data_IF_500231645122
#
_entry.id   IF_500231645122
#
_cell.length_a   1.000
_cell.length_b   1.000
_cell.length_c   1.000
_cell.angle_alpha   90.00
_cell.angle_beta   90.00
_cell.angle_gamma   90.00
#
_symmetry.space_group_name_H-M   'P 1'
#
loop_
_entity.id
_entity.type
_entity.pdbx_description
1 polymer ?
#
# COMPACT_ATOMS: atom_id res chain seq x y z
N UNK A 1 -11.28 5.99 -20.62
CA UNK A 1 -10.17 6.84 -20.45
C UNK A 1 -8.96 6.56 -19.30
N UNK A 2 -7.67 6.90 -19.42
CA UNK A 2 -6.83 6.53 -18.20
C UNK A 2 -7.23 7.25 -16.99
N UNK A 3 -7.19 6.76 -16.30
CA UNK A 3 -6.87 7.26 -14.80
C UNK A 3 -5.77 7.80 -14.27
N UNK A 4 -5.55 9.26 -13.53
CA UNK A 4 -4.57 9.58 -13.07
C UNK A 4 -3.84 8.99 -12.31
N UNK A 5 -2.54 8.88 -12.70
CA UNK A 5 -1.45 8.55 -11.46
C UNK A 5 -1.61 9.05 -9.95
N UNK A 6 -1.54 8.42 -9.22
CA UNK A 6 -1.71 8.86 -7.99
C UNK A 6 -0.54 10.81 -7.70
N UNK A 7 -1.50 11.22 -6.78
CA UNK A 7 -0.56 13.11 -7.27
C UNK A 7 0.67 12.70 -6.73
N UNK A 8 1.95 13.13 -7.14
CA UNK A 8 2.68 13.46 -6.69
C UNK A 8 2.94 14.14 -5.02
N UNK A 9 3.92 14.47 -4.26
CA UNK A 9 4.10 15.34 -3.21
C UNK A 9 3.81 16.53 -3.58
N UNK A 10 4.55 16.96 -4.97
CA UNK A 10 3.86 18.31 -5.40
C UNK A 10 2.64 18.34 -6.22
N UNK A 11 2.16 17.45 -6.56
CA UNK A 11 0.62 17.58 -6.68
C UNK A 11 -0.18 17.53 -5.83
N UNK A 12 -0.06 17.09 -4.65
CA UNK A 12 -0.64 16.99 -3.53
C UNK A 12 -0.61 18.50 -2.75
N UNK A 13 0.55 18.94 -2.93
CA UNK A 13 0.74 20.26 -1.97
C UNK A 13 0.13 21.50 -3.30
N UNK A 14 -0.06 21.44 -4.30
CA UNK A 14 -0.26 22.11 -5.44
C UNK A 14 -2.20 22.08 -5.03
N UNK A 15 -2.76 20.92 -4.97
CA UNK A 15 -4.11 20.97 -5.05
C UNK A 15 -4.78 20.92 -3.69
N UNK A 16 -3.84 20.82 -2.49
CA UNK A 16 -4.08 21.66 -0.94
C UNK A 16 -4.02 22.86 -1.26
N UNK A 17 -2.92 23.77 -1.99
CA UNK A 17 -3.46 25.24 -1.99
C UNK A 17 -4.13 25.91 -2.61
N UNK A 18 -4.60 25.09 -4.16
CA UNK A 18 -5.70 25.51 -4.89
C UNK A 18 -7.46 25.23 -4.10
N UNK A 19 -7.30 24.21 -3.51
CA UNK A 19 -8.50 24.00 -2.19
C UNK A 19 -8.74 25.49 -1.21
N UNK A 20 -7.44 25.60 -0.80
CA UNK A 20 -7.05 26.23 0.22
C UNK A 20 -7.33 27.58 -0.34
N UNK A 21 -6.83 28.30 -1.45
CA UNK A 21 -7.42 29.06 -1.87
C UNK A 21 -8.96 29.21 -2.51
N UNK A 22 -9.61 28.33 -3.15
CA UNK A 22 -10.96 28.61 -2.88
C UNK A 22 -12.02 28.58 -1.96
N UNK A 23 -11.15 27.97 -0.77
CA UNK A 23 -11.69 28.12 0.47
C UNK A 23 -11.93 29.45 0.77
N UNK A 24 -10.65 30.18 0.45
CA UNK A 24 -10.67 31.50 1.34
C UNK A 24 -11.36 32.62 0.58
N UNK A 25 -11.48 32.26 -0.64
CA UNK A 25 -12.34 32.74 -1.55
C UNK A 25 -13.68 32.80 -1.61
N UNK A 26 -13.99 31.49 -1.07
CA UNK A 26 -15.66 31.59 -0.81
C UNK A 26 -15.36 32.28 0.73
N UNK A 27 -15.06 32.26 1.80
CA UNK A 27 -14.81 33.10 3.18
C UNK A 27 -15.58 34.66 2.95
N UNK A 28 -13.85 34.64 1.84
CA UNK A 28 -14.66 36.41 1.30
C UNK A 28 -15.60 36.59 0.96
N UNK A 29 -16.27 35.77 -0.18
CA UNK A 29 -17.61 36.50 -0.77
C UNK A 29 -18.45 36.01 0.26
N UNK A 30 -18.59 35.23 1.45
CA UNK A 30 -19.53 35.04 2.21
C UNK A 30 -19.56 36.37 3.06
N UNK A 31 -18.54 36.88 3.81
CA UNK A 31 -17.75 37.83 4.54
C UNK A 31 -18.47 39.68 4.03
N UNK A 32 -18.46 39.45 2.59
CA UNK A 32 -18.93 40.47 1.55
C UNK A 32 -20.67 40.46 1.81
N UNK A 33 -21.13 39.46 1.35
CA UNK A 33 -22.35 39.29 1.67
C UNK A 33 -23.01 39.78 3.11
N UNK A 34 -22.29 39.24 3.94
CA UNK A 34 -23.06 39.60 5.58
C UNK A 34 -22.91 41.42 5.76
N UNK A 35 -22.07 42.20 4.97
CA UNK A 35 -21.78 43.21 5.04
C UNK A 35 -23.00 44.28 4.01
N UNK A 36 -23.27 43.42 2.90
CA UNK A 36 -24.45 43.68 2.20
C UNK A 36 -25.72 43.72 2.89
N UNK A 37 -25.90 42.74 3.73
CA UNK A 37 -27.84 42.74 4.20
C UNK A 37 -28.17 44.10 4.89
N UNK A 38 -27.56 45.06 5.41
CA UNK A 38 -28.01 45.61 6.53
C UNK A 38 -28.21 47.02 6.00
N UNK A 39 -28.60 47.68 5.10
CA UNK A 39 -29.20 48.96 4.37
C UNK A 39 -30.35 48.93 3.75
N UNK A 40 -31.44 49.00 4.21
CA UNK A 40 -32.73 49.65 4.47
C UNK A 40 -33.59 50.15 5.35
N UNK A 41 -33.66 51.25 6.33
CA UNK A 41 -34.65 52.00 7.03
C UNK A 41 -34.24 53.55 7.44
N UNK A 42 -34.82 54.28 7.02
CA UNK A 42 -35.63 55.57 7.35
C UNK A 42 -34.65 56.08 7.62
N UNK A 43 -34.98 57.62 6.73
CA UNK A 43 -34.35 59.24 7.25
C UNK A 43 -34.50 59.53 8.11
N UNK A 44 -33.95 59.87 9.04
CA UNK A 44 -33.92 60.88 10.17
C UNK A 44 -32.43 61.71 10.42
N UNK A 45 -32.49 63.55 10.55
CA UNK A 45 -31.15 63.84 10.32
C UNK A 45 -30.26 63.79 11.45
N UNK A 46 -29.05 63.75 11.86
CA UNK A 46 -28.62 63.39 13.05
C UNK A 46 -27.75 64.98 13.01
N UNK A 47 -28.13 65.58 14.17
CA UNK A 47 -26.89 66.21 14.95
C UNK A 47 -24.82 65.02 14.90
N UNK A 48 -24.61 66.42 14.60
CA UNK A 48 -22.98 66.12 14.28
C UNK A 48 -22.42 65.92 15.91
N UNK A 49 -21.57 64.09 16.44
CA UNK A 49 -21.09 63.95 17.58
C UNK A 49 -19.97 63.31 16.73
N UNK A 50 -18.73 63.86 17.28
CA UNK A 50 -17.29 63.45 16.88
C UNK A 50 -17.37 61.93 17.15
N UNK A 51 -17.18 60.87 16.31
CA UNK A 51 -16.31 59.57 16.89
C UNK A 51 -15.41 59.47 17.37
N UNK A 52 -15.13 58.94 19.06
CA UNK A 52 -14.19 58.26 19.85
C UNK A 52 -13.32 57.23 18.82
N UNK A 53 -12.05 57.77 19.52
CA UNK A 53 -11.15 56.97 18.61
C UNK A 53 -11.00 55.27 19.33
N UNK A 54 -12.21 54.66 19.65
CA UNK A 54 -11.93 53.55 20.12
C UNK A 54 -12.55 52.42 19.81
N UNK A 55 -13.46 52.70 17.99
CA UNK A 55 -13.61 51.34 17.56
C UNK A 55 -12.81 50.81 16.60
N UNK A 56 -11.55 51.76 16.45
CA UNK A 56 -10.31 51.16 15.56
C UNK A 56 -9.85 49.92 15.91
N UNK A 57 -9.88 49.87 17.01
CA UNK A 57 -8.86 48.84 18.27
C UNK A 57 -9.53 47.64 18.27
N UNK A 58 -10.74 47.55 18.30
CA UNK A 58 -11.21 46.27 18.29
C UNK A 58 -11.16 45.46 16.56
N UNK A 59 -11.90 46.55 15.98
CA UNK A 59 -11.34 45.93 14.43
C UNK A 59 -10.06 45.23 13.93
N UNK A 60 -9.08 46.16 14.71
CA UNK A 60 -7.54 45.81 14.11
C UNK A 60 -7.43 44.47 15.23
N UNK A 61 -7.52 44.31 16.34
CA UNK A 61 -7.70 42.97 16.95
C UNK A 61 -8.51 41.60 16.60
N UNK A 62 -9.76 42.03 15.54
CA UNK A 62 -10.39 40.79 15.24
C UNK A 62 -9.57 40.54 13.87
N UNK A 63 -9.25 41.70 13.33
CA UNK A 63 -8.32 40.95 11.89
C UNK A 63 -7.15 40.17 11.88
N UNK A 64 -6.20 40.44 13.31
CA UNK A 64 -5.21 39.70 13.26
C UNK A 64 -5.42 38.85 14.02
N UNK A 65 -6.36 38.64 15.13
CA UNK A 65 -6.88 37.41 15.72
C UNK A 65 -6.96 36.54 14.65
N UNK A 66 -8.02 36.71 13.98
CA UNK A 66 -8.45 36.05 12.50
C UNK A 66 -7.44 35.38 11.50
N UNK A 67 -6.37 36.21 11.28
CA UNK A 67 -5.06 36.15 10.16
C UNK A 67 -3.77 35.00 11.19
N UNK A 68 -4.35 35.18 12.60
CA UNK A 68 -3.34 34.30 13.10
C UNK A 68 -4.19 32.95 13.13
N UNK A 69 -5.62 32.90 13.57
CA UNK A 69 -6.08 31.47 13.50
C UNK A 69 -6.13 30.81 11.94
N UNK A 70 -5.77 31.39 11.13
CA UNK A 70 -5.88 31.03 9.75
C UNK A 70 -4.67 30.54 9.64
N UNK A 71 -3.52 31.21 10.06
CA UNK A 71 -2.31 30.88 9.95
C UNK A 71 -1.64 29.51 10.63
N UNK A 72 -2.25 29.24 12.19
CA UNK A 72 -2.13 28.19 13.04
C UNK A 72 -3.18 26.98 12.39
N UNK A 73 -3.89 27.33 11.77
CA UNK A 73 -4.96 26.18 10.65
C UNK A 73 -4.11 25.80 9.93
N UNK A 74 -3.64 26.40 8.82
CA UNK A 74 -3.29 26.10 7.84
C UNK A 74 -1.53 25.68 8.13
N UNK A 75 -1.00 25.93 8.84
CA UNK A 75 0.55 25.34 9.17
C UNK A 75 -0.30 24.45 9.91
N UNK A 76 -0.74 24.16 10.63
CA UNK A 76 -1.51 22.72 11.50
C UNK A 76 -1.88 21.89 10.53
N UNK A 77 -2.08 21.98 9.51
CA UNK A 77 -2.62 21.00 8.69
C UNK A 77 -1.64 20.76 7.64
N UNK A 78 -1.00 21.81 7.49
CA UNK A 78 0.17 21.10 6.06
C UNK A 78 1.47 20.17 7.41
N UNK A 79 1.69 20.84 8.47
CA UNK A 79 2.81 20.21 9.42
C UNK A 79 1.86 18.16 9.70
N UNK A 80 0.57 17.88 10.02
CA UNK A 80 -0.32 17.31 10.21
C UNK A 80 0.07 15.87 8.86
N UNK A 81 -0.32 17.24 7.37
CA UNK A 81 -0.10 16.34 6.17
C UNK A 81 1.07 15.94 5.68
N UNK A 82 2.03 16.94 6.27
CA UNK A 82 3.64 16.33 5.71
C UNK A 82 3.92 15.13 7.26
N UNK A 83 3.67 15.35 8.32
CA UNK A 83 3.50 14.23 9.10
C UNK A 83 2.88 12.28 9.28
N UNK A 84 2.30 12.90 8.43
CA UNK A 84 0.90 11.15 7.99
C UNK A 84 1.51 10.99 6.69
N UNK A 85 1.31 11.77 5.96
CA UNK A 85 2.12 11.02 4.48
C UNK A 85 3.61 11.19 3.72
N UNK A 86 4.80 11.83 4.45
CA UNK A 86 5.78 12.74 3.63
C UNK A 86 6.76 12.29 4.38
N UNK A 87 6.70 12.43 6.41
CA UNK A 87 7.77 12.36 7.35
C UNK A 87 7.96 10.37 7.75
N UNK A 88 9.27 10.15 7.46
CA UNK A 88 9.42 8.72 7.94
C UNK A 88 9.21 8.42 9.30
N UNK A 89 8.53 7.21 9.79
CA UNK A 89 8.47 7.23 11.29
C UNK A 89 9.06 5.92 11.07
N UNK A 90 10.11 5.92 11.68
CA UNK A 90 11.05 4.41 11.77
C UNK A 90 10.92 4.04 12.92
N UNK A 91 10.08 2.39 13.49
CA UNK A 91 10.06 2.06 14.22
C UNK A 91 10.96 0.96 15.06
N UNK A 92 11.61 0.63 13.39
CA UNK A 92 13.00 -0.35 13.78
C UNK A 92 13.72 -0.07 12.87
N UNK A 93 14.44 0.06 13.20
CA UNK A 93 16.41 0.81 12.64
C UNK A 93 17.04 -0.64 12.02
N UNK A 94 16.66 -1.68 12.41
CA UNK A 94 17.32 -2.49 11.45
C UNK A 94 16.33 -4.07 11.72
N UNK A 95 15.27 -4.22 10.77
CA UNK A 95 14.54 -4.95 10.31
C UNK A 95 15.22 -6.77 10.61
N UNK A 96 16.41 -7.08 9.81
CA UNK A 96 17.08 -8.17 9.88
C UNK A 96 17.93 -8.62 11.02
N UNK A 97 18.58 -7.34 11.61
CA UNK A 97 18.87 -7.13 13.43
C UNK A 97 17.93 -7.68 14.29
N UNK A 98 16.91 -7.30 13.94
CA UNK A 98 15.51 -7.57 14.87
C UNK A 98 15.06 -9.02 14.49
N UNK A 99 15.02 -9.23 13.74
CA UNK A 99 14.91 -10.58 13.36
C UNK A 99 15.73 -12.00 13.95
N UNK A 100 17.44 -11.29 13.59
CA UNK A 100 18.22 -12.35 14.20
C UNK A 100 18.28 -12.02 15.42
N UNK A 101 17.49 -11.31 16.09
CA UNK A 101 17.37 -11.13 18.18
C UNK A 101 16.38 -12.16 18.38
N UNK A 102 15.80 -12.43 17.58
CA UNK A 102 14.28 -13.16 17.48
C UNK A 102 14.31 -14.60 17.19
N UNK A 103 15.74 -15.02 16.41
CA UNK A 103 15.97 -16.42 16.27
C UNK A 103 15.46 -16.64 14.79
N UNK A 104 15.26 -15.73 14.09
CA UNK A 104 15.09 -15.85 12.89
C UNK A 104 15.78 -15.18 11.78
N UNK A 105 16.75 -15.46 11.84
CA UNK A 105 17.61 -14.82 11.10
C UNK A 105 17.57 -15.55 9.49
N UNK A 106 17.63 -14.59 8.70
CA UNK A 106 18.24 -15.48 7.42
C UNK A 106 19.47 -15.96 7.25
N UNK A 107 19.42 -17.83 7.09
CA UNK A 107 20.54 -18.61 7.15
C UNK A 107 20.91 -18.52 6.08
N UNK A 108 22.11 -18.11 5.74
CA UNK A 108 23.14 -17.39 4.70
C UNK A 108 23.62 -18.92 3.79
N UNK A 109 23.31 -20.25 4.51
CA UNK A 109 23.81 -20.88 3.43
C UNK A 109 23.41 -20.94 2.05
N UNK A 110 24.30 -19.79 1.09
CA UNK A 110 23.53 -19.88 -0.22
C UNK A 110 24.43 -21.69 -0.94
N UNK A 111 23.88 -22.78 -1.32
CA UNK A 111 24.05 -23.59 -1.77
C UNK A 111 23.43 -23.22 -3.61
N UNK A 112 24.71 -22.62 -3.82
CA UNK A 112 24.39 -22.06 -5.23
C UNK A 112 25.11 -23.10 -6.16
N UNK A 113 25.84 -24.20 -5.75
CA UNK A 113 26.67 -24.64 -6.65
C UNK A 113 25.30 -26.04 -7.76
N UNK A 114 24.37 -26.09 -7.39
CA UNK A 114 23.34 -26.23 -7.94
C UNK A 114 22.38 -25.80 -8.66
N UNK A 115 22.26 -24.60 -8.44
CA UNK A 115 21.01 -23.27 -9.02
C UNK A 115 21.76 -22.95 -10.69
N UNK A 116 20.36 -23.75 -11.58
CA UNK A 116 20.16 -23.68 -12.74
C UNK A 116 19.00 -22.36 -12.85
N UNK A 117 19.56 -21.05 -14.00
CA UNK A 117 18.89 -19.87 -13.81
C UNK A 117 18.90 -19.75 -15.46
N UNK A 118 17.58 -19.88 -16.43
CA UNK A 118 17.42 -19.46 -17.29
C UNK A 118 16.27 -17.86 -17.37
N UNK A 119 15.88 -17.38 -18.49
CA UNK A 119 15.34 -16.09 -18.24
C UNK A 119 13.76 -15.91 -17.93
N UNK A 120 13.44 -17.15 -17.45
CA UNK A 120 11.95 -17.58 -17.39
C UNK A 120 11.97 -18.67 -16.06
N UNK A 121 12.94 -19.10 -15.58
CA UNK A 121 13.06 -20.40 -14.57
C UNK A 121 14.37 -19.93 -13.84
N UNK A 122 14.56 -20.73 -12.47
CA UNK A 122 15.60 -21.17 -11.59
C UNK A 122 14.98 -22.37 -10.79
N UNK A 123 16.16 -23.08 -10.76
CA UNK A 123 16.09 -24.07 -9.96
C UNK A 123 17.38 -24.13 -8.82
N UNK A 124 17.35 -24.76 -8.04
CA UNK A 124 18.23 -24.86 -6.94
C UNK A 124 17.10 -26.25 -5.84
N UNK A 125 18.15 -27.13 -5.61
CA UNK A 125 17.46 -28.27 -4.86
C UNK A 125 16.02 -28.56 -4.93
N UNK A 126 15.70 -28.63 -4.12
CA UNK A 126 13.71 -28.43 -4.24
C UNK A 126 13.04 -27.13 -4.52
N UNK A 127 13.86 -26.31 -4.29
CA UNK A 127 13.29 -24.63 -4.94
C UNK A 127 13.21 -24.84 -6.53
N UNK A 128 11.50 -24.45 -7.22
CA UNK A 128 11.40 -24.46 -8.46
C UNK A 128 10.68 -23.27 -8.06
N UNK A 129 11.23 -22.23 -9.27
CA UNK A 129 10.52 -21.47 -9.68
C UNK A 129 10.45 -20.87 -11.34
N UNK A 130 9.12 -20.72 -12.30
CA UNK A 130 8.80 -20.44 -13.30
C UNK A 130 8.13 -19.24 -13.31
N UNK A 131 8.24 -19.02 -14.31
CA UNK A 131 7.71 -17.15 -14.72
C UNK A 131 7.12 -16.99 -15.96
N UNK A 132 5.70 -16.66 -15.87
CA UNK A 132 5.45 -16.92 -17.67
C UNK A 132 4.58 -15.23 -17.77
N UNK A 133 4.70 -14.92 -19.20
CA UNK A 133 3.61 -13.67 -19.60
C UNK A 133 2.87 -14.75 -20.01
N UNK A 134 1.54 -13.83 -19.49
CA UNK A 134 -0.17 -14.08 -20.39
C UNK A 134 -0.27 -13.16 -20.73
N UNK A 135 -0.99 -13.12 -21.97
CA UNK A 135 -1.97 -12.04 -22.34
C UNK A 135 -3.14 -13.06 -23.22
N UNK A 136 -4.50 -12.52 -22.80
CA UNK A 136 -5.54 -12.56 -22.89
C UNK A 136 -6.54 -11.51 -22.42
N UNK A 137 -7.65 -11.24 -23.90
CA UNK A 137 -8.79 -10.59 -23.83
C UNK A 137 -8.34 -9.20 -23.43
N UNK A 138 -6.68 -8.44 -23.77
CA UNK A 138 -6.42 -6.96 -23.85
C UNK A 138 -6.27 -7.09 -22.41
N UNK A 139 -5.50 -7.91 -21.59
CA UNK A 139 -5.06 -7.72 -20.26
C UNK A 139 -3.85 -8.91 -20.49
N UNK A 140 -2.60 -8.28 -19.77
CA UNK A 140 -1.02 -8.93 -19.89
C UNK A 140 -1.16 -8.99 -18.32
N UNK A 141 -0.75 -10.38 -17.74
CA UNK A 141 -0.43 -10.61 -16.52
C UNK A 141 1.03 -11.49 -16.28
N UNK A 142 1.59 -11.63 -15.25
CA UNK A 142 2.48 -12.28 -15.10
C UNK A 142 2.52 -13.19 -14.33
N UNK A 143 2.84 -14.44 -14.33
CA UNK A 143 2.41 -15.90 -13.32
C UNK A 143 3.73 -16.16 -13.00
N UNK A 144 3.94 -16.35 -11.36
CA UNK A 144 5.03 -17.06 -11.02
C UNK A 144 4.23 -18.33 -10.59
N UNK A 145 4.86 -19.28 -11.12
CA UNK A 145 4.79 -20.58 -10.23
C UNK A 145 5.92 -21.20 -9.30
N UNK A 146 5.71 -21.36 -8.39
CA UNK A 146 6.68 -21.57 -6.73
C UNK A 146 6.61 -22.54 -6.33
N UNK A 147 7.56 -23.41 -6.43
CA UNK A 147 7.44 -24.87 -5.53
C UNK A 147 8.73 -24.99 -4.55
N UNK A 148 8.09 -24.85 -3.19
CA UNK A 148 9.29 -24.65 -2.07
C UNK A 148 9.66 -26.05 -1.15
N UNK A 149 10.73 -26.63 -1.27
CA UNK A 149 10.88 -27.61 -0.26
C UNK A 149 10.97 -27.26 1.08
N UNK A 150 10.97 -25.58 1.45
CA UNK A 150 10.32 -24.84 3.28
C UNK A 150 9.80 -23.87 2.95
N UNK A 151 8.68 -23.77 3.11
CA UNK A 151 8.15 -22.11 3.38
C UNK A 151 8.53 -21.36 3.55
N UNK A 152 10.01 -21.69 4.96
CA UNK A 152 10.46 -20.12 5.61
C UNK A 152 11.44 -19.53 4.29
N UNK A 153 11.44 -20.53 3.11
CA UNK A 153 12.40 -19.99 2.11
C UNK A 153 11.52 -18.63 1.40
N UNK A 154 10.31 -18.69 1.54
CA UNK A 154 9.37 -17.26 1.30
C UNK A 154 9.60 -16.32 2.07
N UNK A 155 10.46 -15.29 2.36
CA UNK A 155 10.68 -14.24 3.46
C UNK A 155 9.87 -12.98 2.50
N UNK A 156 10.20 -11.95 3.67
CA UNK A 156 9.39 -10.86 3.40
C UNK A 156 11.12 -10.12 3.75
N UNK A 157 11.14 -8.73 3.10
CA UNK A 157 12.27 -7.37 2.98
C UNK A 157 11.59 -6.15 3.55
N UNK A 158 11.88 -5.42 4.03
CA UNK A 158 10.93 -4.11 4.60
C UNK A 158 11.67 -2.77 2.96
N UNK A 159 11.46 -1.94 3.22
CA UNK A 159 12.35 -1.10 2.79
C UNK A 159 13.48 -0.18 3.28
N UNK A 160 14.69 -0.33 3.01
CA UNK A 160 15.88 0.07 3.58
C UNK A 160 16.03 -0.62 4.90
N UNK A 161 15.81 -1.55 4.85
CA UNK A 161 15.78 -2.69 6.33
C UNK A 161 15.63 -2.16 7.54
N UNK A 162 13.93 -1.28 7.43
CA UNK A 162 13.77 -0.59 8.43
C UNK A 162 12.12 -0.92 8.46
N UNK A 163 11.47 -0.89 9.50
CA UNK A 163 9.86 -1.03 9.66
C UNK A 163 9.51 -0.11 10.19
N UNK A 164 8.11 0.69 9.59
CA UNK A 164 7.58 2.18 10.27
C UNK A 164 6.24 2.53 9.16
N UNK A 165 6.35 3.75 9.55
CA UNK A 165 5.24 4.36 8.48
C UNK A 165 6.20 5.36 7.54
N UNK A 166 5.68 5.69 6.36
CA UNK A 166 6.43 6.05 5.17
C UNK A 166 7.41 5.83 4.74
N UNK A 167 8.26 4.66 4.99
CA UNK A 167 9.58 4.49 4.55
C UNK A 167 9.33 2.87 3.52
N UNK A 168 9.83 3.54 2.30
CA UNK A 168 9.56 3.04 1.31
C UNK A 168 10.99 3.11 0.00
N UNK A 169 10.53 2.08 -0.61
CA UNK A 169 12.02 2.01 -1.89
C UNK A 169 11.33 0.82 -3.02
N UNK A 170 12.26 0.83 -4.05
CA UNK A 170 11.24 0.43 -5.50
C UNK A 170 11.82 -1.97 -4.92
N UNK A 171 11.22 -2.27 -5.29
CA UNK A 171 11.10 -3.40 -5.41
C UNK A 171 12.33 -4.38 -5.80
N UNK A 172 12.94 -3.41 -6.95
CA UNK A 172 14.25 -4.19 -7.53
C UNK A 172 15.51 -3.57 -6.45
N UNK A 173 15.42 -2.39 -5.94
CA UNK A 173 16.21 -1.82 -5.24
C UNK A 173 16.38 -2.91 -3.81
N UNK A 174 15.24 -3.45 -3.04
CA UNK A 174 14.87 -3.89 -1.90
C UNK A 174 15.24 -5.80 -2.21
N UNK A 175 14.87 -6.31 -3.55
CA UNK A 175 14.87 -7.53 -3.83
C UNK A 175 16.88 -7.79 -4.14
N UNK A 176 17.62 -6.08 -5.06
CA UNK A 176 18.50 -6.55 -5.10
C UNK A 176 19.80 -6.55 -3.94
N UNK A 177 19.01 -5.95 -2.79
CA UNK A 177 20.21 -5.61 -1.32
C UNK A 177 19.30 -7.05 -0.82
N UNK A 178 18.96 -7.88 -1.12
CA UNK A 178 18.22 -9.26 0.04
C UNK A 178 18.63 -10.58 -0.96
N UNK A 179 19.71 -9.95 -2.30
CA UNK A 179 19.90 -11.08 -2.85
C UNK A 179 18.68 -11.74 -3.37
N UNK A 180 17.37 -11.51 -3.56
CA UNK A 180 16.46 -11.93 -4.13
C UNK A 180 16.89 -12.46 -5.66
N UNK A 181 16.53 -13.84 -5.76
CA UNK A 181 16.09 -14.63 -7.37
C UNK A 181 14.75 -14.04 -7.89
N UNK A 182 13.94 -14.31 -6.87
CA UNK A 182 11.97 -13.96 -7.21
C UNK A 182 11.77 -12.45 -6.39
N UNK A 183 10.91 -11.78 -6.47
CA UNK A 183 9.95 -10.80 -5.51
C UNK A 183 8.64 -10.44 -6.11
N UNK A 184 7.92 -9.93 -5.31
CA UNK A 184 6.72 -9.34 -5.57
C UNK A 184 6.79 -7.98 -4.60
N UNK A 185 6.07 -7.22 -4.44
CA UNK A 185 5.55 -5.73 -4.05
C UNK A 185 4.78 -6.95 -3.03
N UNK A 186 4.95 -6.67 -2.03
CA UNK A 186 3.87 -6.89 -0.86
C UNK A 186 3.05 -5.71 -0.46
N UNK A 187 2.64 -5.95 0.42
CA UNK A 187 1.35 -5.57 1.49
C UNK A 187 1.56 -3.69 1.82
N UNK A 188 0.46 -2.77 1.97
CA UNK A 188 0.38 -1.06 2.36
C UNK A 188 0.72 -0.70 3.72
N UNK A 189 1.26 -2.02 4.48
CA UNK A 189 1.46 -1.96 6.00
C UNK A 189 2.21 0.09 6.55
N UNK A 190 2.70 -0.24 5.36
CA UNK A 190 3.68 1.18 6.12
C UNK A 190 2.86 2.37 5.95
N UNK A 191 1.87 2.58 5.18
CA UNK A 191 0.77 3.47 4.89
C UNK A 191 -0.51 3.25 5.99
N UNK A 192 -0.89 2.17 6.77
CA UNK A 192 -1.45 2.09 7.61
C UNK A 192 -1.40 2.40 9.33
N UNK A 193 -2.02 2.24 10.08
CA UNK A 193 -1.80 2.03 11.48
C UNK A 193 -2.29 0.98 12.44
N UNK A 194 -2.93 0.33 11.35
CA UNK A 194 -3.79 -0.90 11.45
C UNK A 194 -3.50 -2.60 10.94
N UNK A 195 -3.34 -3.22 11.01
CA UNK A 195 -3.12 -4.70 10.59
C UNK A 195 -1.40 -5.62 11.55
N UNK A 196 -2.14 -6.85 11.46
CA UNK A 196 -1.14 -7.93 12.57
C UNK A 196 -0.05 -7.74 11.16
N UNK A 197 0.62 -7.51 11.01
CA UNK A 197 2.41 -7.56 11.06
C UNK A 197 3.47 -8.73 11.05
N UNK A 198 3.20 -9.77 11.23
CA UNK A 198 4.30 -10.26 11.43
C UNK A 198 5.11 -11.00 10.00
N UNK A 199 6.64 -10.54 9.99
CA UNK A 199 7.37 -11.14 8.70
C UNK A 199 8.63 -12.16 9.31
N UNK A 200 8.38 -12.89 8.52
CA UNK A 200 9.29 -13.94 8.91
C UNK A 200 9.62 -14.20 10.02
N UNK A 201 8.39 -14.80 10.72
CA UNK A 201 8.17 -15.31 12.21
C UNK A 201 8.31 -14.07 13.08
N UNK A 202 8.35 -13.16 13.01
CA UNK A 202 8.87 -12.11 13.92
C UNK A 202 7.90 -11.02 14.06
N UNK A 203 7.22 -10.10 15.13
CA UNK A 203 5.98 -9.70 15.31
C UNK A 203 6.62 -8.40 15.16
N UNK A 204 6.07 -7.33 14.19
CA UNK A 204 6.16 -5.84 14.01
C UNK A 204 4.81 -5.06 14.70
N UNK A 205 3.72 -5.49 14.42
CA UNK A 205 2.50 -4.82 14.56
C UNK A 205 1.73 -6.29 14.88
N UNK A 206 0.27 -5.75 16.57
CA UNK A 206 -0.44 -6.12 16.41
C UNK A 206 -1.75 -5.53 16.55
N UNK A 207 -2.57 -5.03 15.59
CA UNK A 207 -3.12 -4.10 15.67
C UNK A 207 -4.12 -4.55 14.70
N UNK A 208 -4.95 -5.57 14.96
CA UNK A 208 -6.04 -6.98 14.02
C UNK A 208 -7.31 -5.30 13.58
N UNK A 209 -7.96 -5.57 12.26
CA UNK A 209 -8.67 -4.55 11.51
C UNK A 209 -9.27 -5.53 10.59
N UNK A 210 -8.74 -6.39 10.05
CA UNK A 210 -9.67 -6.44 8.72
C UNK A 210 -9.35 -8.75 8.71
N UNK A 211 -10.01 -8.40 7.49
CA UNK A 211 -9.37 -9.86 7.10
C UNK A 211 -8.17 -9.82 6.58
N UNK A 212 -6.91 -10.84 7.37
CA UNK A 212 -5.72 -10.92 6.73
C UNK A 212 -5.86 -12.28 5.95
N UNK A 213 -4.39 -12.64 5.68
CA UNK A 213 -3.62 -13.69 4.78
C UNK A 213 -2.72 -14.40 6.10
N UNK A 214 -2.27 -15.94 6.07
CA UNK A 214 -1.06 -15.99 6.72
C UNK A 214 -0.72 -17.19 6.50
N UNK A 215 0.67 -17.00 6.38
CA UNK A 215 1.41 -18.02 5.46
C UNK A 215 1.98 -19.09 6.89
N UNK A 216 1.67 -20.25 6.96
CA UNK A 216 2.60 -21.25 8.28
C UNK A 216 4.13 -21.74 7.55
N UNK A 217 5.01 -21.86 8.28
CA UNK A 217 6.16 -23.00 8.39
C UNK A 217 5.85 -24.58 7.43
N UNK A 218 4.91 -24.82 7.65
CA UNK A 218 4.60 -25.87 7.35
C UNK A 218 4.13 -26.07 5.77
N UNK A 219 4.02 -24.67 5.08
CA UNK A 219 3.69 -24.39 3.74
C UNK A 219 2.22 -23.86 3.48
N UNK A 220 1.44 -23.87 4.88
CA UNK A 220 -0.25 -24.13 4.34
C UNK A 220 -0.04 -22.61 4.54
N UNK A 221 -1.44 -22.25 3.47
CA UNK A 221 -1.74 -20.89 3.75
C UNK A 221 -3.16 -20.66 4.16
N UNK A 222 -3.62 -19.79 5.00
CA UNK A 222 -5.19 -19.33 5.36
C UNK A 222 -5.69 -17.90 5.57
N UNK A 223 -6.39 -17.64 5.08
CA UNK A 223 -7.50 -15.92 5.14
C UNK A 223 -7.78 -16.32 6.57
N UNK A 224 -7.74 -15.49 7.55
CA UNK A 224 -8.37 -15.24 9.22
C UNK A 224 -8.97 -13.87 9.15
N UNK A 225 -9.72 -13.23 10.35
CA UNK A 225 -10.02 -12.13 10.98
C UNK A 225 -9.16 -11.68 11.78
N UNK A 226 -8.41 -10.80 11.60
CA UNK A 226 -7.71 -10.12 12.80
C UNK A 226 -7.72 -10.04 13.75
N UNK A 227 -9.23 -9.58 13.77
CA UNK A 227 -10.19 -8.94 15.18
C UNK A 227 -10.33 -10.00 16.05
N UNK A 228 -9.84 -11.18 15.61
CA UNK A 228 -10.68 -12.47 16.61
C UNK A 228 -8.71 -13.61 17.09
N UNK A 229 -8.29 -13.08 16.90
CA UNK A 229 -6.76 -13.03 17.08
C UNK A 229 -5.50 -12.27 17.49
N UNK A 230 -4.49 -12.63 17.93
CA UNK A 230 -3.27 -11.91 18.28
C UNK A 230 -2.19 -12.12 17.59
N UNK A 231 -1.68 -11.49 17.29
CA UNK A 231 0.29 -11.61 16.90
C UNK A 231 0.38 -13.02 16.98
N UNK A 232 0.72 -12.90 18.66
CA UNK A 232 1.78 -13.65 19.33
C UNK A 232 0.49 -15.29 19.40
N UNK A 233 -0.65 -15.38 19.22
CA UNK A 233 -1.12 -16.34 19.13
C UNK A 233 -0.76 -17.15 17.51
N UNK A 234 -0.50 -16.31 16.62
CA UNK A 234 -0.28 -16.63 15.39
C UNK A 234 0.69 -17.22 15.17
N UNK A 235 1.87 -16.88 15.70
CA UNK A 235 3.07 -16.91 15.84
C UNK A 235 3.02 -18.01 16.79
N UNK A 236 2.65 -18.38 17.56
CA UNK A 236 2.97 -19.52 18.26
C UNK A 236 1.75 -20.99 17.82
N UNK A 237 1.35 -20.30 16.85
CA UNK A 237 0.16 -21.46 15.45
C UNK A 237 1.43 -21.72 14.41
N UNK A 238 2.67 -20.73 14.37
CA UNK A 238 3.80 -21.72 13.04
C UNK A 238 3.51 -20.63 12.35
N UNK A 239 2.60 -19.18 12.23
CA UNK A 239 2.71 -18.20 11.38
C UNK A 239 3.99 -17.72 11.36
N UNK A 240 4.63 -18.07 10.12
CA UNK A 240 5.65 -17.00 9.30
C UNK A 240 5.63 -15.72 8.75
N UNK A 241 4.43 -15.69 7.89
CA UNK A 241 4.28 -14.32 7.03
C UNK A 241 2.64 -14.18 7.15
N UNK A 242 2.36 -12.71 7.90
CA UNK A 242 0.97 -12.00 7.72
C UNK A 242 0.85 -10.92 6.53
N UNK A 243 0.01 -11.00 5.43
CA UNK A 243 -0.38 -10.09 4.81
C UNK A 243 -1.55 -9.14 4.97
N UNK A 244 -1.59 -7.97 4.96
CA UNK A 244 -3.08 -7.21 5.70
C UNK A 244 -3.40 -6.14 4.83
N UNK A 245 -4.12 -6.51 3.75
CA UNK A 245 -4.16 -5.70 2.62
C UNK A 245 -5.94 -6.32 1.76
N UNK A 246 -5.91 -7.14 1.34
CA UNK A 246 -7.55 -7.64 1.15
C UNK A 246 -7.61 -7.21 -0.22
N UNK A 247 -9.07 -7.75 -0.86
CA UNK A 247 -9.69 -9.21 -0.44
C UNK A 247 -9.11 -10.44 -0.27
N UNK A 248 -9.76 -11.59 0.28
CA UNK A 248 -9.40 -12.62 -0.46
C UNK A 248 -10.24 -13.05 -1.62
N UNK A 249 -10.02 -13.66 -1.72
CA UNK A 249 -10.50 -13.77 -3.34
C UNK A 249 -10.38 -15.21 -3.15
N UNK A 250 -10.31 -16.12 -3.08
CA UNK A 250 -10.80 -17.85 -3.46
C UNK A 250 -10.19 -18.39 -2.24
N UNK A 251 -11.55 -19.06 -1.29
CA UNK A 251 -11.64 -20.22 -0.11
C UNK A 251 -11.92 -21.16 -1.07
N UNK A 252 -11.34 -22.47 -0.26
CA UNK A 252 -11.50 -23.84 -0.65
C UNK A 252 -11.46 -24.12 -2.51
N UNK A 253 -10.79 -23.29 -2.99
CA UNK A 253 -10.88 -23.05 -5.11
C UNK A 253 -12.07 -22.38 -5.76
N UNK A 254 -12.69 -21.83 -4.05
CA UNK A 254 -14.18 -21.31 -4.85
C UNK A 254 -14.15 -19.61 -4.79
N UNK A 255 -14.49 -19.11 -5.58
CA UNK A 255 -14.44 -17.26 -5.81
C UNK A 255 -15.56 -16.97 -4.94
N UNK A 256 -14.93 -15.99 -3.92
CA UNK A 256 -15.56 -15.14 -2.89
C UNK A 256 -16.47 -13.80 -3.63
N UNK A 257 -18.15 -14.04 -2.74
CA UNK A 257 -19.06 -13.31 -3.80
C UNK A 257 -18.67 -12.01 -3.57
N UNK A 258 -19.41 -11.21 -4.43
CA UNK A 258 -19.28 -9.58 -3.67
C UNK A 258 -17.98 -9.11 -4.14
N UNK A 259 -17.11 -9.63 -4.29
CA UNK A 259 -15.48 -8.94 -4.08
C UNK A 259 -15.24 -7.47 -5.16
N UNK A 260 -15.82 -7.44 -6.37
CA UNK A 260 -16.08 -6.09 -6.64
C UNK A 260 -16.50 -4.98 -6.26
N UNK A 261 -17.21 -5.38 -5.06
CA UNK A 261 -18.27 -4.21 -4.14
C UNK A 261 -17.65 -4.05 -2.75
N UNK A 262 -16.33 -4.72 -2.78
CA UNK A 262 -15.72 -4.00 -1.29
C UNK A 262 -15.20 -2.77 -1.44
N UNK A 263 -14.82 -2.27 -0.22
CA UNK A 263 -14.11 -1.03 -0.12
C UNK A 263 -13.63 -1.20 1.04
N UNK A 264 -11.59 -1.52 0.90
CA UNK A 264 -11.33 -1.63 1.88
C UNK A 264 -10.07 -0.28 2.31
N UNK A 265 -9.77 0.42 1.48
CA UNK A 265 -9.36 1.80 2.57
C UNK A 265 -9.92 2.96 1.31
N UNK A 266 -10.67 4.01 2.78
CA UNK A 266 -11.16 5.07 1.75
C UNK A 266 -10.69 6.63 2.78
N UNK A 267 -9.29 6.38 3.31
CA UNK A 267 -8.24 7.13 3.49
C UNK A 267 -8.35 8.54 2.15
N UNK A 268 -7.98 9.07 2.24
CA UNK A 268 -7.43 10.77 1.31
C UNK A 268 -6.58 10.40 0.57
N UNK A 269 -6.81 10.09 -0.79
CA UNK A 269 -5.97 9.70 -1.94
C UNK A 269 -5.84 8.50 -2.19
N UNK A 270 -6.31 7.59 -1.63
CA UNK A 270 -6.84 6.46 -1.50
C UNK A 270 -7.91 6.07 -2.37
N UNK A 271 -7.55 5.53 -3.75
CA UNK A 271 -9.01 4.75 -4.42
C UNK A 271 -9.30 3.53 -3.81
N UNK A 272 -10.68 3.45 -4.04
CA UNK A 272 -11.29 2.03 -3.87
C UNK A 272 -10.57 0.61 -4.81
N UNK A 273 -10.66 0.07 -4.50
CA UNK A 273 -10.09 -1.40 -5.04
C UNK A 273 -10.80 -1.61 -6.26
N UNK A 274 -12.20 -0.98 -6.25
CA UNK A 274 -13.16 -1.07 -7.12
C UNK A 274 -12.51 -0.94 -8.95
N UNK A 275 -12.76 -1.94 -9.95
CA UNK A 275 -12.95 -1.27 -10.97
C UNK A 275 -11.73 -2.26 -11.55
N UNK A 276 -11.23 -2.01 -13.36
CA UNK A 276 -10.18 -2.56 -13.87
C UNK A 276 -9.26 -1.81 -13.14
N UNK A 277 -8.03 -2.79 -12.79
CA UNK A 277 -6.84 -2.00 -12.32
C UNK A 277 -5.06 -3.00 -12.51
N UNK A 278 -4.09 -2.11 -12.43
CA UNK A 278 -3.45 -2.97 -12.19
C UNK A 278 -3.40 -4.06 -10.83
N UNK A 279 -3.20 -5.40 -10.60
CA UNK A 279 -3.52 -6.06 -9.54
C UNK A 279 -1.78 -7.02 -8.89
N UNK A 280 -2.11 -7.37 -7.62
CA UNK A 280 -0.69 -8.25 -7.21
C UNK A 280 -1.59 -9.14 -6.45
N UNK A 281 -1.43 -10.40 -6.54
CA UNK A 281 -2.07 -11.46 -5.67
C UNK A 281 -1.12 -13.27 -5.19
N UNK A 282 -1.54 -13.22 -4.03
CA UNK A 282 -0.40 -14.37 -3.60
C UNK A 282 -1.65 -15.55 -3.71
N UNK A 283 -1.55 -16.84 -3.77
CA UNK A 283 -2.42 -17.96 -3.73
C UNK A 283 -1.37 -19.29 -3.42
N UNK A 284 -2.33 -19.94 -3.01
CA UNK A 284 -1.53 -21.78 -2.80
C UNK A 284 -2.51 -22.52 -3.50
N UNK A 285 -1.79 -23.31 -4.38
CA UNK A 285 -2.00 -24.60 -4.65
C UNK A 285 -2.19 -26.10 -4.02
N UNK A 286 -0.95 -25.77 -3.63
CA UNK A 286 -0.79 -26.99 -2.00
C UNK A 286 0.24 -26.76 -0.88
N UNK A 287 0.74 -27.36 -0.54
CA UNK A 287 1.35 -27.00 0.35
C UNK A 287 3.07 -27.09 -0.21
N UNK A 288 3.16 -26.09 0.48
CA UNK A 288 4.48 -25.75 0.13
C UNK A 288 4.81 -25.24 -2.06
N UNK A 289 3.73 -24.88 -2.72
CA UNK A 289 3.09 -24.74 -4.13
C UNK A 289 2.33 -24.02 -3.47
N UNK A 290 3.47 -22.38 -4.35
CA UNK A 290 2.54 -20.96 -4.20
C UNK A 290 2.09 -20.49 -5.75
N UNK A 291 1.17 -19.83 -6.04
CA UNK A 291 1.47 -19.31 -6.91
C UNK A 291 0.80 -17.37 -7.43
N UNK A 292 1.94 -17.09 -7.82
CA UNK A 292 1.68 -15.12 -7.80
C UNK A 292 1.51 -14.92 -9.17
N UNK A 293 0.80 -13.75 -9.00
CA UNK A 293 0.08 -13.23 -10.18
C UNK A 293 0.16 -11.59 -10.04
N UNK A 294 1.07 -10.79 -11.15
CA UNK A 294 0.77 -9.36 -11.12
C UNK A 294 0.37 -9.24 -12.26
N UNK A 295 -0.67 -8.24 -12.74
CA UNK A 295 -1.66 -7.66 -13.83
C UNK A 295 -0.76 -6.48 -14.11
N UNK A 296 -0.62 -6.36 -15.35
CA UNK A 296 -0.68 -4.64 -15.95
C UNK A 296 -1.86 -4.15 -16.15
N UNK A 297 -1.91 -3.09 -16.30
CA UNK A 297 -3.26 -2.16 -16.74
C UNK A 297 -2.78 -1.00 -16.76
N UNK A 298 -4.06 0.06 -16.87
CA UNK A 298 -3.57 1.12 -17.35
C UNK A 298 -3.06 1.74 -18.68
N UNK A 299 -3.20 0.94 -19.52
CA UNK A 299 -2.10 0.90 -21.20
C UNK A 299 -2.80 0.35 -21.80
N UNK A 300 -2.41 0.71 -23.32
CA UNK A 300 -2.76 -0.01 -24.37
C UNK A 300 -2.85 -1.05 -24.56
N UNK A 301 -2.17 -2.05 -23.91
CA UNK A 301 -1.58 -3.30 -24.06
C UNK A 301 -1.92 -4.02 -23.03
N UNK A 302 -2.64 -3.50 -21.46
CA UNK A 302 -3.57 -4.42 -20.68
C UNK A 302 -4.22 -3.26 -20.31
N UNK A 303 -5.46 -3.20 -20.04
CA UNK A 303 -6.77 -3.03 -19.70
C UNK A 303 -6.54 -3.02 -18.34
N UNK A 304 -5.74 -4.02 -17.13
CA UNK A 304 -6.03 -4.34 -16.08
C UNK A 304 -7.35 -5.45 -15.61
N UNK A 305 -7.51 -5.97 -14.51
CA UNK A 305 -8.82 -6.30 -13.92
C UNK A 305 -9.75 -6.09 -12.62
N UNK A 306 -10.34 -6.80 -12.52
CA UNK A 306 -11.46 -6.14 -11.64
C UNK A 306 -10.73 -7.46 -10.52
N UNK A 307 -11.57 -7.08 -9.17
CA UNK A 307 -11.02 -8.05 -8.54
C UNK A 307 -11.94 -9.89 -8.90
N UNK A 308 -12.72 -9.82 -9.11
CA UNK A 308 -13.32 -10.85 -9.72
C UNK A 308 -12.45 -11.29 -10.87
N UNK A 309 -12.12 -10.62 -11.88
CA UNK A 309 -11.61 -10.79 -12.86
C UNK A 309 -9.80 -11.84 -12.07
N UNK A 310 -9.20 -11.02 -10.76
CA UNK A 310 -8.58 -11.83 -10.76
C UNK A 310 -8.34 -12.98 -10.04
N UNK A 311 -9.56 -13.14 -9.27
CA UNK A 311 -10.28 -14.61 -8.83
C UNK A 311 -10.41 -15.55 -9.59
N UNK A 312 -10.88 -15.02 -10.96
CA UNK A 312 -10.90 -16.10 -11.93
C UNK A 312 -9.93 -16.41 -12.68
N UNK A 313 -8.25 -15.57 -12.35
CA UNK A 313 -7.13 -16.08 -12.67
C UNK A 313 -6.68 -16.64 -11.90
N UNK A 314 -6.93 -16.53 -10.80
CA UNK A 314 -5.94 -17.46 -9.69
C UNK A 314 -6.96 -18.24 -9.50
N UNK A 315 -8.18 -19.09 -9.73
CA UNK A 315 -8.46 -20.32 -9.69
C UNK A 315 -8.72 -21.06 -10.89
N UNK A 316 -8.15 -20.21 -12.32
CA UNK A 316 -7.58 -21.22 -13.34
C UNK A 316 -6.24 -21.39 -13.41
N UNK A 317 -5.50 -21.09 -12.60
CA UNK A 317 -4.05 -21.72 -12.04
C UNK A 317 -3.90 -22.58 -11.14
N UNK A 318 -5.36 -22.89 -10.21
CA UNK A 318 -5.69 -23.95 -9.44
C UNK A 318 -5.83 -23.21 -8.22
N UNK A 319 -5.42 -22.12 -7.57
CA UNK A 319 -5.29 -21.73 -6.37
C UNK A 319 -6.68 -22.60 -5.63
N UNK A 320 -6.01 -23.04 -4.49
CA UNK A 320 -7.23 -23.30 -3.41
C UNK A 320 -7.74 -21.97 -2.61
N UNK A 321 -6.47 -21.26 -1.85
CA UNK A 321 -6.78 -19.99 -1.24
C UNK A 321 -5.68 -19.04 -1.89
N UNK A 322 -6.51 -17.81 -2.17
CA UNK A 322 -5.85 -16.37 -2.96
C UNK A 322 -6.10 -15.30 -2.33
N UNK A 323 -5.37 -14.48 -2.51
CA UNK A 323 -5.45 -12.92 -1.17
C UNK A 323 -4.88 -11.95 -2.51
N UNK A 324 -5.57 -10.90 -3.19
CA UNK A 324 -5.21 -10.04 -2.69
C UNK A 324 -4.17 -9.08 -2.38
N UNK A 325 -3.11 -8.14 -2.65
CA UNK A 325 -2.02 -7.70 -2.55
C UNK A 325 -2.29 -6.02 -2.83
N UNK A 326 -1.21 -4.97 -2.43
CA UNK A 326 -1.38 -3.75 -3.26
C UNK A 326 -1.29 -3.57 -4.54
N UNK A 327 -2.02 -2.90 -5.18
CA UNK A 327 -1.95 -3.18 -6.45
C UNK A 327 -1.65 -1.50 -6.85
N UNK A 328 -2.57 -1.48 -8.32
CA UNK A 328 -2.16 -0.04 -9.13
C UNK A 328 -0.55 0.43 -9.29
N UNK A 329 -0.34 0.89 -9.32
CA UNK A 329 1.29 1.35 -9.21
C UNK A 329 2.42 0.56 -9.04
N UNK A 330 1.77 0.45 -7.31
CA UNK A 330 2.67 -0.61 -6.91
C UNK A 330 3.21 -2.74 -7.55
N UNK A 331 1.96 -2.78 -8.17
CA UNK A 331 2.34 -3.76 -9.13
C UNK A 331 3.29 -4.28 -9.81
N UNK A 332 4.11 -5.05 -9.27
CA UNK A 332 5.82 -5.43 -9.72
C UNK A 332 5.94 -6.90 -9.24
N UNK A 333 6.86 -7.46 -10.66
CA UNK A 333 6.77 -8.46 -10.31
C UNK A 333 8.60 -8.33 -10.58
N UNK A 334 9.55 -8.69 -10.08
CA UNK A 334 11.14 -9.03 -10.31
C UNK A 334 11.57 -10.52 -10.34
N UNK A 335 12.48 -10.81 -11.09
CA UNK A 335 12.81 -12.21 -11.52
C UNK A 335 14.20 -12.21 -11.77
N UNK A 336 14.95 -12.65 -11.65
CA UNK A 336 16.78 -12.75 -12.11
C UNK A 336 17.63 -11.49 -12.49
N UNK A 337 17.30 -10.58 -11.52
CA UNK A 337 17.88 -9.56 -12.17
C UNK A 337 17.31 -8.12 -12.74
N UNK A 338 16.08 -8.64 -13.46
CA UNK A 338 14.88 -7.15 -13.89
C UNK A 338 13.88 -7.39 -13.18
N UNK A 339 12.98 -6.30 -13.41
CA UNK A 339 11.33 -6.46 -13.77
C UNK A 339 10.94 -6.85 -14.81
N UNK A 340 9.91 -8.02 -14.45
CA UNK A 340 9.37 -8.69 -15.47
C UNK A 340 8.57 -8.40 -16.28
N UNK A 341 7.41 -7.24 -15.63
CA UNK A 341 5.81 -6.93 -16.31
C UNK A 341 5.98 -5.24 -16.22
N UNK A 342 5.09 -4.53 -16.84
CA UNK A 342 5.57 -3.53 -17.52
C UNK A 342 4.79 -2.16 -16.31
N UNK A 343 5.57 -1.65 -15.20
CA UNK A 343 4.56 -0.69 -13.93
C UNK A 343 3.85 0.03 -14.33
N UNK A 344 2.58 0.78 -14.42
CA UNK A 344 1.48 1.73 -14.71
C UNK A 344 1.78 2.78 -14.43
N UNK A 345 3.19 3.14 -14.00
CA UNK A 345 3.54 4.51 -13.48
C UNK A 345 4.55 5.50 -14.50
N UNK A 346 4.80 4.01 -15.73
CA UNK A 346 5.85 4.27 -16.61
C UNK A 346 7.31 4.17 -16.22
N UNK A 347 6.95 3.53 -14.97
CA UNK A 347 8.67 3.05 -14.08
C UNK A 347 8.17 2.24 -12.42
N UNK A 348 8.96 2.02 -12.00
CA UNK A 348 8.72 1.43 -10.45
C UNK A 348 8.38 2.37 -9.83
N UNK A 349 7.01 1.91 -8.97
CA UNK A 349 6.95 2.78 -8.00
C UNK A 349 7.15 2.37 -6.28
N UNK A 350 7.74 2.73 -5.55
CA UNK A 350 8.29 2.35 -4.22
C UNK A 350 7.22 1.62 -3.34
N UNK A 351 7.66 1.01 -3.01
CA UNK A 351 6.75 0.37 -2.02
C UNK A 351 7.20 0.15 -0.25
N UNK A 352 6.91 -0.31 0.96
CA UNK A 352 6.88 -0.36 1.94
C UNK A 352 7.91 -1.50 2.36
N UNK A 353 7.64 -2.82 1.38
CA UNK A 353 8.09 -3.88 1.53
C UNK A 353 7.96 -5.10 0.44
N UNK A 354 8.69 -6.05 0.40
CA UNK A 354 8.51 -7.32 -0.71
C UNK A 354 8.38 -8.55 0.20
N UNK A 355 7.80 -9.46 -1.00
CA UNK A 355 7.93 -10.84 -0.55
C UNK A 355 9.16 -11.28 -1.18
N UNK A 356 9.39 -12.16 -1.31
CA UNK A 356 10.60 -13.00 -1.80
C UNK A 356 11.47 -14.50 -1.68
N UNK A 357 12.30 -14.61 -2.20
CA UNK A 357 12.92 -15.58 -2.26
C UNK A 357 14.39 -15.39 -3.14
N UNK A 358 15.59 -15.69 -1.64
CA UNK A 358 16.37 -15.34 -2.64
C UNK A 358 17.34 -16.19 -2.87
N UNK A 359 18.54 -15.94 -3.55
CA UNK A 359 19.63 -17.02 -4.12
C UNK A 359 20.11 -18.18 -3.56
N UNK A 360 20.10 -19.27 -3.79
CA UNK A 360 20.33 -20.31 -2.83
C UNK A 360 19.47 -20.73 -2.02
N UNK A 361 18.27 -20.21 -1.92
CA UNK A 361 17.07 -20.99 -0.84
C UNK A 361 16.79 -22.17 -1.61
#
# INVERSE_FOLDING_TARGET
>A
LPQPAPPSADDLARTLAARQQAQAATAQTQASRAEGSSASAHHTKPTRTRPTKRRRKGLRNGIIAGATAITLALGGTTAWALNRYVIDHVEVTSASSYEASQGNAQTTSLNTDTATTTSDTYTNGNTKISVKQVQNNGVTYYVADVQLSDATALRSAFANDQFGSNITDLVSSIATDNNAVFAINGDYYGFRSTGIVIRNGTIYRDSGARQGLAIYKDGTMKVYDETQTTAQALVDAGVWQTLSFGPALLENGQIISGIDNLEIDTNFGNHSIQGKQPRTAIGIIDDNHFVFVVVDGRSRTSSGVTMSGLAEIMQSLGAKTAYNLDGGGSSEMWFNGQVVNNPSNGGERATSDIIYITKGA
#
